data_IF_970735480531
#
_entry.id   IF_970735480531
#
_cell.length_a   1.000
_cell.length_b   1.000
_cell.length_c   1.000
_cell.angle_alpha   90.00
_cell.angle_beta   90.00
_cell.angle_gamma   90.00
#
_symmetry.space_group_name_H-M   'P 1'
#
loop_
_entity.id
_entity.type
_entity.pdbx_description
1 polymer ?
#
# COMPACT_ATOMS: atom_id res chain seq x y z
N UNK A 1 -0.31 6.29 8.45
CA UNK A 1 -1.38 7.48 8.39
C UNK A 1 -2.04 7.42 9.20
N UNK A 2 -2.99 6.81 9.26
CA UNK A 2 -4.29 6.70 10.27
C UNK A 2 -4.04 6.80 11.50
N UNK A 3 -3.05 6.43 12.42
CA UNK A 3 -2.28 6.92 13.76
C UNK A 3 -2.48 8.39 14.13
N UNK A 4 -1.87 8.90 12.99
CA UNK A 4 -1.61 10.69 13.01
C UNK A 4 -3.07 11.03 12.51
N UNK A 5 -3.81 10.53 11.89
CA UNK A 5 -5.18 11.41 11.53
C UNK A 5 -6.05 11.04 12.89
N UNK A 6 -5.81 9.65 13.15
CA UNK A 6 -7.01 9.53 14.25
C UNK A 6 -6.34 10.69 16.02
N UNK A 7 -4.81 11.18 15.69
CA UNK A 7 -4.11 12.12 16.72
C UNK A 7 -4.84 13.39 16.88
N UNK A 8 -5.60 14.07 15.27
CA UNK A 8 -5.48 15.29 15.25
C UNK A 8 -7.36 15.41 15.65
N UNK A 9 -8.19 14.32 15.83
CA UNK A 9 -9.14 14.14 16.47
C UNK A 9 -9.43 13.93 17.84
N UNK A 10 -8.63 13.03 18.55
CA UNK A 10 -8.00 13.26 20.09
C UNK A 10 -7.55 14.62 20.32
N UNK A 11 -6.69 15.20 19.41
CA UNK A 11 -6.09 16.27 20.32
C UNK A 11 -7.60 18.04 19.91
N UNK A 12 -8.75 17.57 19.21
CA UNK A 12 -9.40 18.56 19.47
C UNK A 12 -10.74 17.88 20.40
N UNK A 13 -10.77 17.13 21.52
CA UNK A 13 -11.71 16.42 21.71
C UNK A 13 -12.35 15.51 21.52
N UNK A 14 -12.30 15.15 20.22
CA UNK A 14 -13.28 14.05 19.40
C UNK A 14 -12.71 13.00 19.49
N UNK A 15 -13.22 12.30 20.74
CA UNK A 15 -12.76 10.68 21.25
C UNK A 15 -13.81 9.82 20.68
N UNK A 16 -15.18 9.69 19.27
CA UNK A 16 -15.84 9.04 19.69
C UNK A 16 -15.74 8.52 18.29
N UNK A 17 -14.72 8.84 17.21
CA UNK A 17 -14.40 8.29 16.29
C UNK A 17 -12.92 7.23 16.68
N UNK A 18 -12.84 6.45 16.27
CA UNK A 18 -11.77 4.76 16.12
C UNK A 18 -11.35 5.54 14.61
N UNK A 19 -9.71 4.65 14.90
CA UNK A 19 -8.94 4.34 14.06
C UNK A 19 -9.56 3.42 12.78
N UNK A 20 -10.79 2.44 13.26
CA UNK A 20 -11.40 1.96 12.05
C UNK A 20 -12.32 2.34 11.40
N UNK A 21 -13.01 3.68 11.63
CA UNK A 21 -13.41 4.27 11.33
C UNK A 21 -12.87 5.33 10.07
N UNK A 22 -11.54 5.18 10.66
CA UNK A 22 -10.84 6.38 9.98
C UNK A 22 -10.17 5.45 8.49
N UNK A 23 -10.51 4.29 8.42
CA UNK A 23 -9.71 2.96 7.08
C UNK A 23 -10.61 3.40 5.96
N UNK A 24 -12.11 3.65 6.23
CA UNK A 24 -12.70 3.75 5.18
C UNK A 24 -12.97 5.70 4.32
N UNK A 25 -12.83 5.77 3.10
CA UNK A 25 -12.66 6.89 2.84
C UNK A 25 -13.66 7.98 3.12
N UNK A 26 -14.89 7.21 3.04
CA UNK A 26 -16.36 8.24 2.75
C UNK A 26 -16.50 8.40 4.30
N UNK A 27 -15.93 7.68 5.24
CA UNK A 27 -16.03 7.84 6.81
C UNK A 27 -14.74 8.81 7.09
N UNK A 28 -13.82 9.00 6.43
CA UNK A 28 -13.05 10.24 6.78
C UNK A 28 -13.47 11.51 6.12
N UNK A 29 -13.78 11.35 5.27
CA UNK A 29 -14.31 12.77 4.25
C UNK A 29 -15.63 13.23 5.09
N UNK A 30 -16.08 12.32 5.97
CA UNK A 30 -17.43 12.81 6.63
C UNK A 30 -17.52 13.53 7.83
N UNK A 31 -16.17 12.85 8.30
CA UNK A 31 -15.40 13.51 9.67
C UNK A 31 -14.37 14.02 10.13
N UNK A 32 -14.20 14.66 8.77
CA UNK A 32 -12.98 15.91 9.18
C UNK A 32 -13.86 17.43 8.61
N UNK A 33 -14.90 16.90 8.92
CA UNK A 33 -16.41 18.20 9.16
C UNK A 33 -16.05 18.44 10.89
N UNK A 34 -15.99 17.62 11.26
CA UNK A 34 -15.61 17.77 13.02
C UNK A 34 -14.46 18.60 13.29
N UNK A 35 -13.57 19.05 12.85
CA UNK A 35 -11.99 19.43 12.88
C UNK A 35 -12.54 20.61 12.53
N UNK A 36 -11.83 21.59 13.52
CA UNK A 36 -11.25 23.33 13.14
C UNK A 36 -10.49 23.35 12.39
N UNK A 37 -11.00 24.76 11.50
CA UNK A 37 -9.55 25.04 10.20
C UNK A 37 -8.17 24.58 10.28
N UNK A 38 -7.56 24.38 11.09
CA UNK A 38 -6.02 24.19 10.94
C UNK A 38 -5.94 22.81 10.79
N UNK A 39 -6.80 22.17 11.92
CA UNK A 39 -6.50 20.74 11.82
C UNK A 39 -7.17 19.96 10.94
N UNK A 40 -8.66 20.53 10.14
CA UNK A 40 -8.77 20.34 9.05
C UNK A 40 -8.13 20.06 7.69
N UNK A 41 -7.17 21.22 7.29
CA UNK A 41 -6.31 21.36 6.73
C UNK A 41 -5.25 20.47 6.42
N UNK A 42 -4.55 20.37 7.86
CA UNK A 42 -3.51 19.11 8.17
C UNK A 42 -4.39 17.80 7.69
N UNK A 43 -5.45 17.79 8.40
CA UNK A 43 -5.97 16.34 8.11
C UNK A 43 -6.47 15.47 7.11
N UNK A 44 -6.76 17.08 6.04
CA UNK A 44 -6.87 16.96 4.33
C UNK A 44 -5.70 16.41 4.01
N UNK A 45 -4.35 16.78 4.31
CA UNK A 45 -3.04 16.59 3.58
C UNK A 45 -2.51 15.18 4.13
N UNK A 46 -2.87 14.70 4.98
CA UNK A 46 -2.70 13.42 5.15
C UNK A 46 -3.55 12.53 4.76
N UNK A 47 -4.60 12.43 4.05
CA UNK A 47 -5.84 12.08 3.84
C UNK A 47 -5.25 11.85 2.49
N UNK A 48 -4.76 13.18 1.49
CA UNK A 48 -4.48 12.97 0.22
C UNK A 48 -3.43 12.16 -0.28
N UNK A 49 -1.84 11.93 0.55
CA UNK A 49 -0.77 11.29 1.27
C UNK A 49 -1.16 10.33 1.06
N UNK A 50 -2.49 9.16 2.07
CA UNK A 50 -2.87 8.56 2.15
C UNK A 50 -3.44 7.87 0.95
N UNK A 51 -4.25 8.74 0.15
CA UNK A 51 -4.80 8.15 -1.45
C UNK A 51 -4.01 7.74 -1.71
N UNK A 52 -2.66 8.86 -2.21
CA UNK A 52 -1.47 8.62 -2.97
C UNK A 52 -0.70 7.26 -2.86
N UNK A 53 -0.53 7.01 -1.47
CA UNK A 53 0.03 5.61 -1.27
C UNK A 53 -0.28 4.86 -1.44
N UNK A 54 -1.65 4.51 -1.47
CA UNK A 54 -2.54 3.48 -1.56
C UNK A 54 -2.54 3.63 -3.12
N UNK A 55 -3.02 4.16 -4.32
CA UNK A 55 -2.74 4.13 -5.27
C UNK A 55 -1.34 3.71 -6.05
N UNK A 56 -0.55 4.26 -5.27
CA UNK A 56 0.68 3.79 -5.42
C UNK A 56 1.29 2.44 -5.04
N UNK A 57 0.89 1.46 -4.03
CA UNK A 57 0.75 0.53 -3.84
C UNK A 57 -0.05 -0.10 -4.83
N UNK A 58 -1.02 -0.22 -5.47
CA UNK A 58 -1.66 -0.64 -6.79
C UNK A 58 -0.90 -0.78 -7.46
N UNK A 59 -0.77 0.28 -7.98
CA UNK A 59 0.65 0.05 -8.85
C UNK A 59 1.79 -0.55 -9.28
N UNK A 60 2.10 -0.52 -7.53
CA UNK A 60 2.98 -1.60 -7.68
C UNK A 60 2.75 -2.82 -8.07
N UNK A 61 1.77 -3.56 -7.33
CA UNK A 61 1.35 -4.95 -7.76
C UNK A 61 0.89 -4.96 -8.89
N UNK A 62 0.17 -3.62 -9.40
CA UNK A 62 0.23 -4.71 -10.84
C UNK A 62 1.32 -4.30 -11.46
N UNK A 63 2.39 -3.82 -11.68
CA UNK A 63 3.99 -4.12 -11.98
C UNK A 63 4.28 -5.29 -12.19
N UNK A 64 4.30 -5.57 -10.20
CA UNK A 64 4.82 -7.69 -10.15
C UNK A 64 3.70 -8.58 -10.79
N UNK A 65 2.58 -8.40 -11.19
CA UNK A 65 1.69 -8.87 -11.70
C UNK A 65 1.91 -8.95 -13.15
N UNK A 66 2.13 -7.84 -14.01
CA UNK A 66 2.97 -7.88 -15.48
C UNK A 66 3.99 -8.88 -15.52
N UNK A 67 5.38 -8.37 -14.37
CA UNK A 67 6.25 -9.20 -14.42
C UNK A 67 6.32 -10.64 -14.68
N UNK A 68 5.39 -11.24 -13.70
CA UNK A 68 5.52 -12.54 -13.56
C UNK A 68 4.38 -13.18 -15.03
N UNK A 69 3.38 -12.58 -15.18
CA UNK A 69 2.50 -13.27 -16.37
C UNK A 69 3.97 -12.95 -17.53
N UNK A 70 4.87 -12.23 -17.98
CA UNK A 70 5.54 -12.47 -18.34
C UNK A 70 6.89 -13.70 -18.49
N UNK A 71 6.74 -14.05 -17.44
CA UNK A 71 7.40 -15.55 -17.05
C UNK A 71 6.28 -16.34 -16.33
N UNK A 72 5.24 -16.82 -16.86
CA UNK A 72 4.10 -17.49 -16.15
C UNK A 72 4.57 -18.68 -15.95
N UNK A 73 5.50 -19.74 -16.82
CA UNK A 73 5.92 -21.09 -16.60
C UNK A 73 6.92 -21.09 -15.17
N UNK A 74 7.95 -20.14 -15.24
CA UNK A 74 8.34 -19.81 -13.97
C UNK A 74 7.86 -19.63 -12.42
N UNK A 75 6.79 -18.83 -12.83
CA UNK A 75 6.13 -17.83 -11.67
C UNK A 75 5.31 -19.11 -11.05
N UNK A 76 4.39 -19.38 -11.82
CA UNK A 76 3.77 -20.60 -11.29
C UNK A 76 4.27 -22.00 -10.94
N UNK A 77 5.40 -22.26 -11.36
CA UNK A 77 6.52 -23.30 -10.29
C UNK A 77 6.43 -22.54 -8.64
N UNK A 78 7.47 -21.65 -8.83
CA UNK A 78 7.50 -20.84 -7.66
C UNK A 78 6.49 -20.99 -6.66
N UNK A 79 5.46 -20.42 -7.36
CA UNK A 79 4.24 -19.66 -6.35
C UNK A 79 3.79 -21.40 -5.60
N UNK A 80 4.06 -22.24 -6.36
CA UNK A 80 3.41 -23.29 -6.08
C UNK A 80 4.00 -23.69 -4.94
N UNK A 81 4.82 -23.23 -4.21
CA UNK A 81 5.58 -23.68 -3.32
C UNK A 81 4.84 -23.03 -2.04
N UNK A 82 4.80 -23.57 -0.78
CA UNK A 82 3.95 -22.91 0.52
C UNK A 82 4.58 -21.99 1.39
N UNK A 83 4.25 -20.61 1.39
CA UNK A 83 4.92 -19.26 1.87
C UNK A 83 5.27 -18.73 0.25
N UNK A 84 5.61 -19.10 -0.75
CA UNK A 84 5.85 -18.54 -1.92
C UNK A 84 4.96 -17.65 -2.50
N UNK A 85 5.22 -16.33 -2.46
CA UNK A 85 3.60 -15.24 -2.75
C UNK A 85 4.46 -14.56 -4.19
N UNK A 86 3.62 -13.70 -4.78
CA UNK A 86 4.12 -13.36 -6.10
C UNK A 86 5.28 -12.23 -6.02
N UNK A 87 5.52 -11.44 -5.02
CA UNK A 87 6.35 -10.74 -4.76
C UNK A 87 7.67 -11.35 -4.36
N UNK A 88 7.99 -12.65 -3.44
CA UNK A 88 8.79 -13.66 -3.03
C UNK A 88 9.28 -14.57 -4.40
N UNK A 89 8.41 -14.63 -5.49
CA UNK A 89 8.68 -15.28 -6.74
C UNK A 89 9.53 -14.60 -8.03
N UNK A 90 9.03 -13.06 -7.61
CA UNK A 90 9.46 -12.21 -8.53
C UNK A 90 10.93 -12.00 -8.25
N UNK A 91 11.05 -11.96 -6.38
CA UNK A 91 12.78 -11.39 -6.18
C UNK A 91 13.76 -12.91 -6.66
N UNK A 92 13.22 -13.64 -6.42
CA UNK A 92 13.78 -15.28 -6.62
C UNK A 92 14.08 -14.87 -8.45
N UNK A 93 13.27 -14.70 -9.12
CA UNK A 93 13.46 -14.22 -10.60
C UNK A 93 14.38 -13.82 -10.95
N UNK A 94 14.42 -12.77 -10.55
CA UNK A 94 15.20 -11.52 -10.41
C UNK A 94 16.63 -11.40 -10.37
N UNK A 95 16.60 -12.09 -8.75
CA UNK A 95 17.55 -12.49 -8.36
C UNK A 95 19.09 -13.71 -8.80
N UNK A 96 18.13 -15.02 -9.63
CA UNK A 96 18.41 -15.47 -10.69
C UNK A 96 19.13 -15.06 -12.06
N UNK A 97 18.52 -13.56 -12.25
CA UNK A 97 18.67 -12.94 -13.57
C UNK A 97 20.40 -12.16 -13.25
N UNK A 98 19.40 -11.92 -12.54
CA UNK A 98 21.53 -11.07 -12.01
C UNK A 98 22.79 -11.82 -11.57
N UNK A 99 22.94 -12.94 -11.40
CA UNK A 99 24.07 -13.56 -10.96
C UNK A 99 24.28 -14.15 -11.93
N UNK A 100 23.50 -13.97 -12.99
CA UNK A 100 24.07 -14.18 -14.54
C UNK A 100 24.55 -13.35 -15.63
N UNK A 101 25.90 -12.75 -15.45
CA UNK A 101 26.77 -12.33 -16.19
C UNK A 101 27.39 -12.82 -17.39
N UNK A 102 27.10 -14.46 -16.96
CA UNK A 102 28.00 -15.12 -18.38
C UNK A 102 27.64 -16.57 -18.22
N UNK A 103 26.90 -17.17 -19.48
CA UNK A 103 26.90 -18.45 -20.03
C UNK A 103 26.09 -18.39 -21.09
N UNK A 104 27.02 -17.95 -21.84
CA UNK A 104 27.10 -18.37 -23.88
C UNK A 104 27.68 -19.06 -23.90
N UNK A 105 28.08 -20.22 -25.03
CA UNK A 105 27.67 -19.92 -26.65
C UNK A 105 26.64 -19.81 -26.69
#
# INVERSE_FOLDING_TARGET
MLNKLHGLFVEQGVTTISKKDLAKEEARSATLLQLSRVYRTMAIQDCTLLDAIEAQIVLVNEQIHQMLCAMQGEAEILMSIPGVGPVAALLDISRRRTVLPYGGP
#
